data_IF_318640771128
#
_entry.id   IF_318640771128
#
_cell.length_a   1.000
_cell.length_b   1.000
_cell.length_c   1.000
_cell.angle_alpha   90.00
_cell.angle_beta   90.00
_cell.angle_gamma   90.00
#
_symmetry.space_group_name_H-M   'P 1'
#
loop_
_entity.id
_entity.type
_entity.pdbx_description
1 polymer ?
#
# COMPACT_ATOMS: atom_id res chain seq x y z
N UNK A 1 20.30 2.77 24.34
CA UNK A 1 19.16 1.30 24.73
C UNK A 1 18.13 2.43 25.05
N UNK A 2 17.69 3.39 25.96
CA UNK A 2 16.86 3.71 27.00
C UNK A 2 15.82 5.01 26.04
N UNK A 3 16.61 6.14 25.47
CA UNK A 3 16.53 6.52 25.02
C UNK A 3 15.50 6.58 23.96
N UNK A 4 15.77 5.47 23.12
CA UNK A 4 15.00 4.40 21.49
C UNK A 4 13.52 4.32 22.33
N UNK A 5 13.63 3.78 23.56
CA UNK A 5 12.57 2.85 24.26
C UNK A 5 11.48 3.96 24.82
N UNK A 6 12.01 4.90 25.46
CA UNK A 6 11.44 6.05 26.00
C UNK A 6 10.77 7.11 24.96
N UNK A 7 11.46 7.71 23.70
CA UNK A 7 10.68 8.74 23.09
C UNK A 7 10.67 8.55 21.82
N UNK A 8 11.47 8.47 21.15
CA UNK A 8 11.54 8.60 19.54
C UNK A 8 11.16 6.69 18.88
N UNK A 9 11.34 6.21 19.40
CA UNK A 9 10.86 4.26 19.29
C UNK A 9 9.79 4.09 19.46
N UNK A 10 9.20 4.93 20.72
CA UNK A 10 7.65 4.75 20.97
C UNK A 10 6.86 5.58 19.86
N UNK A 11 7.23 6.92 19.68
CA UNK A 11 6.63 7.37 18.31
C UNK A 11 6.39 7.10 17.17
N UNK A 12 7.31 6.30 16.60
CA UNK A 12 7.74 4.96 15.78
C UNK A 12 6.17 4.24 15.67
N UNK A 13 6.63 3.58 16.83
CA UNK A 13 5.57 2.03 16.67
C UNK A 13 4.16 2.67 16.63
N UNK A 14 4.06 3.34 17.71
CA UNK A 14 3.10 3.73 18.05
C UNK A 14 2.07 3.76 16.55
N UNK A 15 2.69 5.12 15.70
CA UNK A 15 2.63 5.49 14.38
C UNK A 15 2.25 4.44 13.05
N UNK A 16 3.38 3.88 13.32
CA UNK A 16 3.44 2.11 12.42
C UNK A 16 2.90 1.28 12.50
N UNK A 17 2.61 0.87 13.68
CA UNK A 17 2.45 -0.28 14.37
C UNK A 17 0.81 0.37 14.48
N UNK A 18 0.01 1.01 14.12
CA UNK A 18 -1.30 1.61 13.98
C UNK A 18 -2.34 0.46 13.45
N UNK A 19 -3.45 0.14 14.03
CA UNK A 19 -4.41 -1.22 13.21
C UNK A 19 -4.60 -0.80 11.97
N UNK A 20 -4.35 -1.53 10.69
CA UNK A 20 -4.87 -1.18 9.86
C UNK A 20 -6.65 -1.49 9.26
N UNK A 21 -7.63 0.06 9.57
CA UNK A 21 -8.74 0.23 9.49
C UNK A 21 -9.52 -0.92 8.74
N UNK A 22 -11.07 -1.33 9.60
CA UNK A 22 -11.88 -2.27 8.46
C UNK A 22 -11.08 -3.65 8.07
N UNK A 23 -10.01 -3.94 8.82
CA UNK A 23 -9.71 -5.38 8.93
C UNK A 23 -10.38 -6.15 9.58
N UNK A 24 -10.50 -7.70 9.18
CA UNK A 24 -11.58 -8.61 10.11
C UNK A 24 -10.84 -8.90 11.21
N UNK A 25 -9.86 -8.62 10.82
CA UNK A 25 -8.22 -9.04 12.05
C UNK A 25 -7.89 -8.24 12.14
N UNK A 26 -7.10 -7.49 13.71
CA UNK A 26 -5.91 -6.76 14.01
C UNK A 26 -4.92 -7.07 13.35
N UNK A 27 -4.78 -5.84 12.17
CA UNK A 27 -2.95 -5.96 11.85
C UNK A 27 -2.42 -4.80 11.63
N UNK A 28 -1.60 -4.45 12.20
CA UNK A 28 -0.35 -3.20 11.76
C UNK A 28 -0.41 -2.70 10.68
N UNK A 29 -0.06 -1.47 10.07
CA UNK A 29 0.10 -1.12 8.93
C UNK A 29 1.41 -1.59 8.53
N UNK A 30 2.31 -1.37 9.29
CA UNK A 30 3.80 -1.96 9.21
C UNK A 30 4.40 -2.84 10.15
N UNK A 31 5.45 -4.10 9.95
CA UNK A 31 5.69 -4.90 10.88
C UNK A 31 7.34 -4.17 10.92
N UNK A 32 7.15 -3.11 12.05
CA UNK A 32 8.48 -2.70 12.35
C UNK A 32 9.57 -3.29 13.19
N UNK A 33 10.89 -3.32 12.28
CA UNK A 33 12.15 -3.97 13.12
C UNK A 33 12.83 -2.87 13.29
N UNK A 34 13.34 -2.27 14.89
CA UNK A 34 14.07 -1.56 15.08
C UNK A 34 15.60 -1.87 15.20
N UNK A 35 16.57 -1.40 14.91
CA UNK A 35 18.26 -2.10 14.73
C UNK A 35 18.73 -0.50 14.92
N UNK A 36 19.57 -0.49 16.09
CA UNK A 36 20.61 -0.12 16.36
C UNK A 36 21.70 0.22 15.29
N UNK A 37 22.27 1.68 15.45
CA UNK A 37 23.41 2.16 14.29
C UNK A 37 24.47 0.92 14.52
N UNK A 38 24.74 0.44 15.21
CA UNK A 38 26.25 -0.20 15.30
C UNK A 38 26.06 -1.99 14.30
N UNK A 39 24.33 -2.29 14.75
CA UNK A 39 23.91 -3.65 13.79
C UNK A 39 23.65 -3.33 12.78
N UNK A 40 23.60 -2.07 12.09
CA UNK A 40 23.06 -1.69 10.30
C UNK A 40 23.80 -2.31 9.47
N UNK A 41 23.88 -3.47 9.38
CA UNK A 41 25.17 -4.28 8.20
C UNK A 41 24.09 -4.48 6.88
N UNK A 42 24.80 -5.13 5.96
CA UNK A 42 24.17 -4.78 4.42
C UNK A 42 23.40 -5.65 4.34
N UNK A 43 23.24 -6.82 4.90
CA UNK A 43 22.06 -7.51 5.45
C UNK A 43 20.54 -6.43 5.20
N UNK A 44 20.75 -5.63 6.47
CA UNK A 44 19.36 -4.58 6.53
C UNK A 44 18.94 -3.43 5.46
N UNK A 45 20.63 -3.43 4.73
CA UNK A 45 20.32 -2.23 3.51
C UNK A 45 19.88 -2.49 2.28
N UNK A 46 19.77 -3.89 2.38
CA UNK A 46 18.43 -4.68 1.45
C UNK A 46 17.05 -4.57 1.87
N UNK A 47 16.45 -4.28 3.08
CA UNK A 47 15.19 -3.91 3.12
C UNK A 47 14.69 -2.90 2.15
N UNK A 48 12.94 -3.11 1.51
CA UNK A 48 12.33 -2.25 0.65
C UNK A 48 12.66 -0.63 1.43
N UNK A 49 11.93 -0.65 2.47
CA UNK A 49 11.81 0.50 3.47
C UNK A 49 12.57 0.63 4.27
N UNK A 50 13.41 2.04 4.68
CA UNK A 50 14.23 1.58 5.91
C UNK A 50 13.77 3.03 6.46
N UNK A 51 13.96 3.61 7.36
CA UNK A 51 13.82 4.71 8.33
C UNK A 51 15.07 4.55 9.47
N UNK A 52 15.62 6.10 8.80
CA UNK A 52 17.12 6.57 9.71
C UNK A 52 16.70 7.66 10.26
N UNK A 53 17.00 8.00 11.69
CA UNK A 53 17.39 9.04 12.40
C UNK A 53 18.33 9.43 12.78
N UNK A 54 18.44 10.56 12.47
CA UNK A 54 19.57 11.68 12.29
C UNK A 54 19.13 13.02 13.54
N UNK A 55 20.10 13.08 14.49
CA UNK A 55 19.51 14.45 15.31
C UNK A 55 21.14 14.90 15.74
N UNK A 56 20.97 16.10 15.60
CA UNK A 56 22.06 16.52 15.28
C UNK A 56 21.96 18.59 15.48
N UNK A 57 22.47 19.81 16.17
CA UNK A 57 22.68 20.90 16.02
C UNK A 57 23.01 21.30 14.75
N UNK A 58 23.22 20.98 14.06
CA UNK A 58 23.29 21.24 12.12
C UNK A 58 22.05 21.30 12.02
N UNK A 59 21.16 20.76 12.34
CA UNK A 59 19.38 20.55 11.59
C UNK A 59 18.42 22.23 12.70
N UNK A 60 18.53 22.87 11.58
CA UNK A 60 17.36 23.97 12.06
C UNK A 60 16.40 23.67 12.70
N UNK A 61 15.29 22.48 11.84
CA UNK A 61 14.16 21.89 12.12
C UNK A 61 14.46 20.64 11.98
N UNK A 62 12.90 19.43 12.38
CA UNK A 62 13.06 18.63 12.09
C UNK A 62 12.32 18.47 10.27
N UNK A 63 12.47 17.24 9.64
CA UNK A 63 12.25 17.12 8.29
C UNK A 63 12.27 15.27 8.04
N UNK A 64 11.39 14.96 7.16
CA UNK A 64 12.04 14.28 6.14
C UNK A 64 12.72 14.09 5.01
N UNK A 65 13.51 13.32 5.13
CA UNK A 65 14.27 13.52 3.26
C UNK A 65 13.77 11.87 2.93
N UNK A 66 13.07 12.12 1.95
CA UNK A 66 12.90 10.88 1.32
C UNK A 66 14.00 11.16 0.08
N UNK A 67 14.79 9.61 -0.12
CA UNK A 67 15.83 8.93 -1.02
C UNK A 67 15.29 7.77 -1.43
N UNK A 68 15.44 7.40 -2.90
CA UNK A 68 14.86 6.41 -3.23
C UNK A 68 16.26 5.39 -3.99
N UNK A 69 16.37 4.21 -3.92
CA UNK A 69 17.44 3.32 -4.19
C UNK A 69 18.74 3.58 -3.90
N UNK A 70 18.80 3.51 -2.69
CA UNK A 70 20.58 4.05 -2.13
C UNK A 70 21.07 2.82 -1.90
N UNK A 71 20.32 1.69 -1.78
CA UNK A 71 21.60 0.55 -1.49
C UNK A 71 20.87 -0.56 -2.14
N UNK A 72 19.49 -0.06 -2.62
CA UNK A 72 18.55 -1.75 -3.22
C UNK A 72 17.95 -1.05 -4.31
N UNK A 73 17.44 -1.16 -5.27
CA UNK A 73 15.85 -1.18 -6.02
C UNK A 73 15.49 -2.43 -6.12
N UNK A 74 13.85 -1.74 -6.28
CA UNK A 74 13.16 -0.67 -5.51
C UNK A 74 13.35 -0.17 -4.16
N UNK A 75 13.52 0.33 -3.78
CA UNK A 75 14.02 0.65 -2.69
C UNK A 75 13.65 2.40 -2.07
N UNK A 76 13.15 2.40 -0.93
CA UNK A 76 12.55 3.71 -0.42
C UNK A 76 12.94 4.23 1.36
N UNK A 77 13.70 4.88 1.35
CA UNK A 77 14.61 5.70 2.23
C UNK A 77 14.27 6.97 2.98
N UNK A 78 13.92 6.68 4.46
CA UNK A 78 13.55 7.95 4.60
C UNK A 78 14.49 8.89 5.64
N UNK A 79 14.77 9.88 5.63
CA UNK A 79 15.71 10.36 6.69
C UNK A 79 15.24 11.22 7.41
N UNK A 80 15.30 10.67 8.72
CA UNK A 80 14.28 11.66 9.64
C UNK A 80 15.39 12.63 10.48
N UNK A 81 15.38 14.02 10.33
CA UNK A 81 16.60 14.13 10.61
C UNK A 81 15.82 15.46 11.71
N UNK A 82 16.91 16.11 12.46
CA UNK A 82 16.42 17.36 13.44
C UNK A 82 17.03 17.66 14.26
N UNK A 83 16.89 18.65 15.06
CA UNK A 83 17.84 19.21 16.48
C UNK A 83 17.85 18.65 17.55
N UNK A 84 16.74 18.18 17.63
CA UNK A 84 16.25 17.16 18.99
C UNK A 84 15.19 15.97 18.40
N UNK A 85 15.29 14.93 20.00
CA UNK A 85 14.31 13.66 19.58
C UNK A 85 12.97 14.49 19.82
N UNK A 86 12.95 15.03 20.55
CA UNK A 86 11.47 15.89 20.64
C UNK A 86 10.76 16.31 19.78
N UNK A 87 11.70 16.99 19.33
CA UNK A 87 11.46 18.04 17.23
C UNK A 87 10.56 17.15 16.79
N UNK A 88 11.42 16.21 16.44
CA UNK A 88 11.36 14.84 15.84
C UNK A 88 9.90 14.45 16.11
N UNK A 89 9.79 13.89 17.15
CA UNK A 89 8.03 13.15 17.62
C UNK A 89 7.43 13.72 17.41
N UNK A 90 7.25 15.39 17.40
CA UNK A 90 5.97 16.69 17.32
C UNK A 90 6.04 16.60 16.33
N UNK A 91 7.13 16.66 15.12
CA UNK A 91 6.64 16.82 13.72
C UNK A 91 6.22 15.12 13.32
N UNK A 92 6.57 14.27 13.97
CA UNK A 92 6.35 12.84 13.32
C UNK A 92 4.44 12.50 13.66
N UNK A 93 4.46 13.44 15.00
CA UNK A 93 3.00 13.46 15.79
C UNK A 93 2.09 14.34 14.72
N UNK A 94 2.33 15.47 14.60
CA UNK A 94 1.74 16.61 13.81
C UNK A 94 0.92 16.35 12.15
N UNK A 95 2.00 15.04 11.72
CA UNK A 95 2.33 14.75 10.48
C UNK A 95 2.06 13.19 10.05
N UNK A 96 1.57 12.48 10.81
CA UNK A 96 1.85 11.50 11.05
C UNK A 96 1.12 10.34 9.72
N UNK A 97 -0.21 11.37 9.23
CA UNK A 97 -0.62 11.27 8.08
C UNK A 97 0.06 10.79 6.81
N UNK A 98 1.15 11.33 6.65
CA UNK A 98 1.93 11.91 5.65
C UNK A 98 3.17 10.61 5.98
N UNK A 99 3.59 10.95 7.08
CA UNK A 99 4.48 9.64 7.00
C UNK A 99 4.03 8.57 6.71
N UNK A 100 2.87 8.25 7.03
CA UNK A 100 2.57 6.50 6.61
C UNK A 100 2.28 6.31 5.24
N UNK A 101 1.59 7.61 4.69
CA UNK A 101 1.30 7.80 3.14
C UNK A 101 2.70 7.46 2.31
N UNK A 102 4.12 8.36 2.70
CA UNK A 102 5.11 7.87 2.03
C UNK A 102 6.02 6.59 2.07
N UNK A 103 5.46 5.36 3.02
CA UNK A 103 5.67 4.21 3.18
C UNK A 103 4.84 3.30 2.42
N UNK A 104 3.54 3.59 2.38
CA UNK A 104 2.15 3.09 1.69
C UNK A 104 2.28 3.27 0.40
N UNK A 105 2.80 4.99 -0.40
CA UNK A 105 3.00 5.06 -1.39
C UNK A 105 3.68 4.25 -2.35
N UNK A 106 5.04 3.77 -1.13
CA UNK A 106 6.35 2.68 -2.08
C UNK A 106 5.82 1.97 -2.28
N UNK A 107 4.95 1.00 -1.68
CA UNK A 107 4.57 -0.38 -1.51
C UNK A 107 3.71 -0.17 -2.88
N UNK A 108 2.80 -0.13 -2.62
CA UNK A 108 1.75 0.60 -3.94
C UNK A 108 2.49 0.58 -5.07
N UNK A 109 3.57 1.72 -4.96
CA UNK A 109 3.99 1.80 -6.29
C UNK A 109 4.73 0.87 -6.96
N UNK A 110 5.66 -0.46 -6.12
CA UNK A 110 6.26 -1.58 -6.21
C UNK A 110 4.91 -2.86 -6.52
N UNK A 111 4.01 -2.70 -5.79
CA UNK A 111 3.17 -3.28 -6.71
C UNK A 111 2.23 -3.33 -7.70
N UNK A 112 2.06 -1.77 -8.02
CA UNK A 112 1.60 -1.40 -9.57
C UNK A 112 3.06 -2.35 -10.62
N UNK A 113 4.32 -1.65 -10.31
CA UNK A 113 5.34 -1.94 -11.02
C UNK A 113 5.78 -3.30 -11.12
N UNK A 114 5.28 -4.04 -10.33
CA UNK A 114 5.58 -5.56 -10.55
C UNK A 114 4.17 -6.47 -11.40
N UNK A 115 3.13 -5.67 -11.06
CA UNK A 115 1.91 -5.84 -12.25
C UNK A 115 2.02 -5.65 -13.40
N UNK A 116 2.57 -4.51 -14.28
CA UNK A 116 3.32 -4.00 -15.00
C UNK A 116 4.30 -4.86 -15.64
N UNK A 117 4.81 -5.02 -15.11
CA UNK A 117 5.83 -6.12 -15.24
C UNK A 117 5.90 -7.84 -15.44
N UNK A 118 5.41 -8.52 -14.86
CA UNK A 118 4.50 -9.62 -14.80
C UNK A 118 3.25 -9.85 -15.03
N UNK A 119 2.70 -9.21 -15.85
CA UNK A 119 1.03 -8.92 -16.10
C UNK A 119 0.70 -10.38 -16.59
N UNK A 120 -0.97 -10.70 -16.72
CA UNK A 120 -1.59 -11.77 -17.27
C UNK A 120 -1.70 -10.99 -18.57
N UNK A 121 -1.38 -10.27 -19.66
CA UNK A 121 -2.09 -9.91 -20.77
C UNK A 121 -3.12 -10.31 -21.77
N UNK A 122 -3.49 -11.18 -21.26
CA UNK A 122 -4.29 -12.52 -21.45
C UNK A 122 -5.78 -11.39 -21.18
N UNK A 123 -5.84 -11.40 -19.75
CA UNK A 123 -6.54 -10.92 -19.38
C UNK A 123 -6.79 -9.39 -19.61
N UNK A 124 -6.07 -8.28 -19.73
CA UNK A 124 -5.83 -7.36 -20.25
C UNK A 124 -6.70 -7.10 -21.62
N UNK A 125 -6.03 -7.62 -22.51
CA UNK A 125 -6.83 -7.33 -24.18
C UNK A 125 -8.17 -7.88 -24.32
N UNK A 126 -8.36 -9.19 -23.04
CA UNK A 126 -10.07 -9.38 -23.06
C UNK A 126 -10.94 -8.55 -22.86
N UNK A 127 -10.34 -7.43 -21.78
CA UNK A 127 -10.88 -6.62 -20.86
C UNK A 127 -10.95 -5.35 -22.24
N UNK A 128 -10.05 -5.20 -22.49
CA UNK A 128 -9.72 -3.77 -24.10
C UNK A 128 -10.84 -4.03 -24.72
N UNK A 129 -11.10 -5.34 -25.59
CA UNK A 129 -12.12 -5.75 -26.54
C UNK A 129 -12.81 -5.94 -26.20
N UNK A 130 -13.54 -5.88 -25.16
CA UNK A 130 -14.97 -6.35 -24.20
C UNK A 130 -15.73 -4.90 -23.47
N UNK A 131 -14.56 -4.30 -23.04
CA UNK A 131 -15.29 -3.12 -22.31
C UNK A 131 -14.57 -1.70 -22.26
N UNK A 132 -13.89 -1.87 -23.24
CA UNK A 132 -12.94 -0.51 -23.94
C UNK A 132 -12.05 0.12 -22.42
N UNK A 133 -11.78 -1.01 -21.69
CA UNK A 133 -10.75 -0.81 -20.36
C UNK A 133 -9.45 -1.63 -20.57
N UNK A 134 -8.49 -1.02 -19.83
CA UNK A 134 -6.88 -1.39 -19.95
C UNK A 134 -6.91 -1.41 -18.65
N UNK A 135 -6.97 -3.09 -17.44
CA UNK A 135 -6.60 -3.19 -16.27
C UNK A 135 -4.80 -4.14 -16.56
N UNK A 136 -4.36 -4.07 -15.90
CA UNK A 136 -2.97 -4.92 -15.41
C UNK A 136 -3.41 -6.20 -14.23
N UNK A 137 -3.62 -6.78 -14.38
CA UNK A 137 -3.50 -8.00 -13.83
C UNK A 137 -2.16 -8.76 -13.59
N UNK A 138 -1.68 -8.70 -12.03
CA UNK A 138 -0.26 -9.58 -11.77
C UNK A 138 -0.68 -10.88 -12.31
N UNK A 139 0.63 -11.55 -12.28
CA UNK A 139 0.98 -13.09 -12.57
C UNK A 139 -0.35 -14.11 -11.55
N UNK A 140 -0.94 -14.66 -11.94
CA UNK A 140 -1.69 -15.98 -11.14
C UNK A 140 -3.36 -15.70 -11.30
N UNK A 141 -3.62 -14.29 -11.83
CA UNK A 141 -4.78 -13.81 -11.82
C UNK A 141 -5.29 -14.92 -13.24
N UNK A 142 -6.56 -14.93 -12.76
CA UNK A 142 -7.16 -16.64 -13.70
C UNK A 142 -8.36 -15.85 -14.44
N UNK A 143 -8.98 -16.10 -15.49
CA UNK A 143 -10.73 -16.01 -15.86
C UNK A 143 -11.01 -17.23 -15.06
N UNK A 144 -12.34 -16.47 -14.11
CA UNK A 144 -13.24 -17.56 -14.53
C UNK A 144 -14.65 -18.12 -15.20
N UNK A 145 -15.49 -16.49 -15.27
CA UNK A 145 -16.33 -16.44 -16.06
C UNK A 145 -16.05 -15.23 -16.96
N UNK A 146 -16.79 -15.58 -17.83
CA UNK A 146 -16.99 -14.88 -18.92
C UNK A 146 -18.42 -15.19 -19.63
N UNK A 147 -19.02 -13.68 -19.40
CA UNK A 147 -20.11 -13.71 -20.30
C UNK A 147 -20.57 -12.20 -20.73
N UNK A 148 -21.75 -11.43 -21.23
CA UNK A 148 -21.31 -10.81 -22.33
C UNK A 148 -21.23 -9.31 -21.64
N UNK A 149 -21.74 -9.04 -20.41
CA UNK A 149 -22.00 -8.29 -19.44
C UNK A 149 -21.58 -7.95 -18.33
N UNK A 150 -20.76 -9.00 -18.11
CA UNK A 150 -19.91 -9.73 -16.62
C UNK A 150 -18.64 -10.33 -16.69
N UNK A 151 -17.56 -10.47 -16.33
CA UNK A 151 -16.22 -10.80 -16.02
C UNK A 151 -16.19 -11.16 -14.49
N UNK A 152 -15.56 -11.95 -14.21
CA UNK A 152 -14.92 -12.69 -12.92
C UNK A 152 -13.13 -13.06 -13.19
N UNK A 153 -12.31 -12.60 -12.79
CA UNK A 153 -11.13 -12.77 -12.56
C UNK A 153 -10.85 -12.86 -11.35
N UNK A 154 -10.07 -13.86 -10.68
CA UNK A 154 -9.36 -13.99 -9.77
C UNK A 154 -8.45 -14.59 -9.60
N UNK A 155 -7.34 -14.36 -8.24
CA UNK A 155 -6.25 -15.39 -7.56
C UNK A 155 -6.76 -15.81 -6.33
N UNK A 156 -6.55 -17.13 -6.66
CA UNK A 156 -6.81 -18.17 -5.20
C UNK A 156 -5.34 -18.63 -4.92
N UNK A 157 -5.15 -18.40 -3.59
CA UNK A 157 -3.96 -19.17 -2.82
C UNK A 157 -4.74 -19.71 -1.71
N UNK A 158 -3.76 -20.63 -0.76
CA UNK A 158 -4.26 -21.73 0.23
C UNK A 158 -5.13 -20.48 1.41
N UNK A 159 -4.83 -19.65 1.32
CA UNK A 159 -5.19 -18.42 2.96
C UNK A 159 -6.19 -17.60 2.12
N UNK A 160 -6.31 -17.48 1.17
CA UNK A 160 -6.78 -16.00 0.15
C UNK A 160 -7.25 -15.80 -0.77
N UNK A 161 -8.29 -15.41 -1.35
CA UNK A 161 -8.72 -15.66 -2.24
C UNK A 161 -9.34 -14.14 -2.97
N UNK A 162 -8.74 -13.67 -3.71
CA UNK A 162 -9.12 -12.35 -4.13
C UNK A 162 -9.66 -12.32 -5.32
N UNK A 163 -11.34 -11.56 -5.23
CA UNK A 163 -11.96 -11.67 -6.64
C UNK A 163 -11.96 -10.37 -7.59
N UNK A 164 -12.04 -10.17 -8.44
CA UNK A 164 -12.29 -8.83 -9.41
C UNK A 164 -13.94 -9.02 -9.95
N UNK A 165 -14.88 -8.17 -10.17
CA UNK A 165 -15.39 -8.26 -10.78
C UNK A 165 -15.66 -7.29 -11.64
N UNK A 166 -16.05 -7.39 -12.95
CA UNK A 166 -16.34 -6.46 -13.81
C UNK A 166 -17.48 -6.22 -15.40
N UNK A 167 -17.93 -5.23 -14.39
CA UNK A 167 -19.92 -5.61 -15.35
C UNK A 167 -20.04 -3.98 -16.00
N UNK A 168 -21.11 -4.05 -16.95
CA UNK A 168 -21.64 -2.90 -17.65
C UNK A 168 -23.06 -3.18 -17.30
N UNK A 169 -23.56 -1.95 -17.46
CA UNK A 169 -25.11 -1.55 -17.42
C UNK A 169 -25.49 -0.31 -18.16
N UNK A 170 -26.40 0.02 -18.49
CA UNK A 170 -26.28 1.21 -19.46
C UNK A 170 -26.77 2.35 -18.36
N UNK A 171 -25.80 3.32 -18.77
CA UNK A 171 -26.44 4.71 -17.58
C UNK A 171 -27.97 5.05 -18.27
N UNK A 172 -28.22 5.21 -17.02
CA UNK A 172 -29.82 6.04 -17.01
C UNK A 172 -30.06 7.37 -16.92
N UNK A 173 -29.98 7.63 -15.66
CA UNK A 173 -29.78 9.16 -14.87
C UNK A 173 -28.53 9.38 -14.50
N UNK A 174 -28.75 10.42 -13.31
CA UNK A 174 -27.56 10.47 -12.04
C UNK A 174 -28.12 9.57 -10.72
N UNK A 175 -29.00 9.47 -10.78
CA UNK A 175 -28.94 8.14 -9.70
C UNK A 175 -28.29 6.94 -9.75
N UNK A 176 -27.68 6.14 -11.09
CA UNK A 176 -27.30 5.48 -11.19
C UNK A 176 -25.71 5.67 -10.67
N UNK A 177 -25.21 6.69 -9.94
CA UNK A 177 -23.93 6.65 -9.50
C UNK A 177 -24.19 7.06 -7.47
N UNK A 178 -25.60 6.52 -7.36
CA UNK A 178 -25.85 6.83 -5.93
C UNK A 178 -25.58 5.45 -5.47
N UNK A 179 -24.95 5.32 -4.23
CA UNK A 179 -24.28 4.21 -3.24
C UNK A 179 -25.11 3.29 -3.19
N UNK A 180 -26.41 3.45 -3.29
CA UNK A 180 -27.74 2.27 -3.17
C UNK A 180 -27.98 1.85 -4.88
N UNK A 181 -28.12 2.69 -5.49
CA UNK A 181 -27.98 2.05 -6.93
C UNK A 181 -26.63 1.38 -7.01
N UNK A 182 -25.62 2.03 -6.91
CA UNK A 182 -24.38 1.19 -7.33
C UNK A 182 -24.33 -0.87 -6.29
N UNK A 183 -24.63 -0.29 -5.59
CA UNK A 183 -24.61 -1.80 -4.11
C UNK A 183 -25.86 -2.64 -4.88
N UNK A 184 -26.53 -2.44 -5.44
CA UNK A 184 -27.94 -3.29 -5.64
C UNK A 184 -27.58 -3.62 -7.25
N UNK A 185 -26.99 -2.77 -7.59
CA UNK A 185 -26.36 -3.35 -8.95
C UNK A 185 -25.17 -4.65 -9.08
N UNK A 186 -24.05 -4.02 -8.42
CA UNK A 186 -23.67 -5.44 -7.67
C UNK A 186 -24.05 -6.61 -6.92
N UNK A 187 -24.85 -6.09 -5.91
CA UNK A 187 -25.98 -7.44 -5.73
C UNK A 187 -26.61 -8.06 -6.78
N UNK A 188 -26.87 -7.43 -7.81
CA UNK A 188 -28.03 -8.16 -8.98
C UNK A 188 -26.85 -8.95 -9.50
N UNK A 189 -25.63 -8.37 -9.78
CA UNK A 189 -24.92 -9.70 -10.78
C UNK A 189 -23.99 -10.51 -10.22
N UNK A 190 -23.74 -9.72 -8.98
CA UNK A 190 -23.43 -11.40 -8.02
C UNK A 190 -24.17 -12.63 -8.08
N UNK A 191 -25.33 -12.30 -7.76
CA UNK A 191 -26.50 -13.00 -7.68
C UNK A 191 -26.83 -14.29 -8.85
N UNK A 192 -26.32 -13.03 -9.81
CA UNK A 192 -26.85 -13.96 -11.06
C UNK A 192 -25.75 -14.49 -11.34
N UNK A 193 -24.40 -14.34 -11.37
CA UNK A 193 -23.15 -15.34 -11.53
C UNK A 193 -22.10 -15.80 -10.87
N UNK A 194 -22.59 -15.46 -9.41
CA UNK A 194 -21.59 -16.22 -8.47
C UNK A 194 -22.49 -17.04 -7.92
#
# INVERSE_FOLDING_TARGET
>A
KAVWEESIGKTYNDILREEYPMLPQSEPIFDVVMIPPSAFTDIFKSHRNIVITKVGSEFAQAQIVLQRDVWAAPQTVLNIVGPTYPAIAKMLNDDKDRFVQLLEQAERDRVVQNAIRYEEKGLRKLLEKKFDISLNFPKGYQLRLDTTDFVWISHETPDISQGIFIYQYPYTDENTFTLNYLVEKRNSFVNKYV
#
